data_IF_475359157635
#
_entry.id   IF_475359157635
#
_cell.length_a   1.000
_cell.length_b   1.000
_cell.length_c   1.000
_cell.angle_alpha   90.00
_cell.angle_beta   90.00
_cell.angle_gamma   90.00
#
_symmetry.space_group_name_H-M   'P 1'
#
loop_
_entity.id
_entity.type
_entity.pdbx_description
1 polymer ?
#
# COMPACT_ATOMS: atom_id res chain seq x y z
N UNK A 1 58.01 10.18 -9.65
CA UNK A 1 57.85 9.93 -10.81
C UNK A 1 56.18 10.73 -11.37
N UNK A 2 56.66 11.76 -12.25
CA UNK A 2 55.49 12.56 -12.59
C UNK A 2 54.61 12.21 -13.52
N UNK A 3 53.09 12.73 -13.57
CA UNK A 3 52.30 13.59 -14.33
C UNK A 3 52.41 12.43 -15.81
N UNK A 4 51.14 12.44 -15.91
CA UNK A 4 50.47 13.43 -17.42
C UNK A 4 48.96 13.25 -17.46
N UNK A 5 48.28 14.55 -17.88
CA UNK A 5 46.80 14.59 -18.10
C UNK A 5 47.41 15.10 -19.51
N UNK A 6 46.25 15.02 -20.89
CA UNK A 6 46.20 15.52 -21.56
C UNK A 6 44.47 15.83 -22.28
N UNK A 7 43.63 16.91 -22.31
CA UNK A 7 43.02 17.52 -23.01
C UNK A 7 43.53 17.74 -23.99
N UNK A 8 42.71 18.19 -25.44
CA UNK A 8 42.75 19.00 -26.51
C UNK A 8 41.52 18.66 -27.30
N UNK A 9 40.66 19.63 -27.49
CA UNK A 9 40.27 20.44 -27.99
C UNK A 9 40.34 20.81 -29.47
N UNK A 10 39.14 22.07 -30.14
CA UNK A 10 39.18 22.17 -31.56
C UNK A 10 38.84 21.25 -32.90
N UNK A 11 38.21 22.21 -33.84
CA UNK A 11 37.07 22.84 -34.36
C UNK A 11 36.66 23.07 -35.34
N UNK A 12 35.42 23.37 -35.98
CA UNK A 12 34.33 24.02 -36.88
C UNK A 12 34.79 23.73 -37.95
N UNK A 13 33.54 23.94 -38.88
CA UNK A 13 33.38 24.65 -40.22
C UNK A 13 32.18 25.01 -40.37
N UNK A 14 31.80 26.50 -40.47
CA UNK A 14 30.55 26.99 -40.16
C UNK A 14 30.48 27.17 -41.97
N UNK A 15 29.60 27.30 -43.00
CA UNK A 15 29.34 28.33 -43.97
C UNK A 15 27.75 28.07 -44.41
N UNK A 16 26.71 29.38 -44.51
CA UNK A 16 25.62 29.69 -44.35
C UNK A 16 25.73 29.86 -46.34
N UNK A 17 24.71 30.58 -46.80
CA UNK A 17 24.22 31.58 -47.84
C UNK A 17 22.96 30.64 -49.08
N UNK A 18 22.20 31.01 -49.53
CA UNK A 18 21.62 32.14 -49.50
C UNK A 18 19.91 31.49 -50.19
N UNK A 19 18.68 33.04 -49.61
CA UNK A 19 17.43 32.46 -50.79
C UNK A 19 18.13 33.53 -51.76
N UNK A 20 16.79 33.64 -53.20
CA UNK A 20 15.37 33.73 -52.97
C UNK A 20 14.75 33.57 -53.95
N UNK A 21 13.17 33.29 -54.01
CA UNK A 21 11.68 33.27 -54.76
C UNK A 21 12.11 32.89 -56.11
N UNK A 22 10.71 32.41 -56.85
CA UNK A 22 9.62 33.20 -57.46
C UNK A 22 8.67 31.50 -57.62
N UNK A 23 7.61 31.95 -58.29
CA UNK A 23 7.00 31.46 -59.33
C UNK A 23 5.56 30.85 -59.01
N UNK A 24 4.24 32.06 -58.71
CA UNK A 24 2.96 32.16 -58.65
C UNK A 24 2.40 31.89 -59.60
N UNK A 25 0.87 31.43 -59.78
CA UNK A 25 -0.03 31.51 -60.58
C UNK A 25 -0.23 30.66 -61.89
N UNK A 26 -1.52 30.19 -61.95
CA UNK A 26 -2.80 29.65 -62.80
C UNK A 26 -3.86 28.86 -62.33
N UNK A 27 -5.12 29.29 -61.70
CA UNK A 27 -6.14 28.58 -62.15
C UNK A 27 -7.51 29.44 -62.83
N UNK A 28 -8.23 28.21 -63.44
CA UNK A 28 -9.12 28.66 -63.94
C UNK A 28 -9.84 27.52 -65.42
N UNK A 29 -11.04 26.74 -64.79
CA UNK A 29 -12.06 26.88 -65.36
C UNK A 29 -12.58 27.05 -66.56
N UNK A 30 -13.68 25.96 -67.07
CA UNK A 30 -14.74 25.94 -67.74
C UNK A 30 -16.16 25.70 -67.68
N UNK A 31 -16.60 26.43 -67.28
CA UNK A 31 -18.31 25.85 -66.78
C UNK A 31 -19.11 26.30 -68.90
N UNK A 32 -19.96 25.44 -68.93
CA UNK A 32 -21.54 25.46 -69.33
C UNK A 32 -22.24 24.73 -70.11
N UNK A 33 -23.63 24.39 -69.44
CA UNK A 33 -24.76 24.57 -69.73
C UNK A 33 -25.73 23.89 -71.06
N UNK A 34 -26.66 23.44 -70.91
CA UNK A 34 -27.67 23.87 -70.68
C UNK A 34 -28.96 22.31 -70.98
N UNK A 35 -30.09 22.16 -70.33
CA UNK A 35 -31.47 22.20 -70.88
C UNK A 35 -31.52 20.36 -70.80
N UNK A 36 -32.98 19.98 -71.02
CA UNK A 36 -34.23 20.48 -70.36
C UNK A 36 -35.29 19.14 -69.53
N UNK A 37 -36.40 19.19 -69.07
CA UNK A 37 -37.48 18.17 -68.88
C UNK A 37 -37.78 17.12 -68.52
N UNK A 38 -38.32 16.95 -67.66
CA UNK A 38 -39.34 15.81 -67.59
C UNK A 38 -39.65 14.47 -68.42
N UNK A 39 -39.81 12.77 -67.24
CA UNK A 39 -40.63 12.11 -67.22
C UNK A 39 -40.88 11.06 -66.00
N UNK A 40 -42.39 10.69 -65.91
CA UNK A 40 -42.78 9.94 -64.90
C UNK A 40 -42.22 8.87 -64.50
N UNK A 41 -42.99 8.42 -63.27
CA UNK A 41 -43.25 7.16 -62.51
C UNK A 41 -42.01 5.93 -62.76
N UNK A 42 -41.66 5.16 -61.03
CA UNK A 42 -42.73 4.57 -60.62
C UNK A 42 -42.02 3.72 -59.22
N UNK A 43 -43.07 3.59 -58.34
CA UNK A 43 -42.62 3.27 -56.76
C UNK A 43 -41.75 2.60 -56.63
N UNK A 44 -40.89 2.66 -54.97
CA UNK A 44 -40.80 1.53 -53.91
C UNK A 44 -41.20 2.47 -52.89
N UNK A 45 -41.91 1.81 -51.81
CA UNK A 45 -41.56 2.33 -50.90
C UNK A 45 -40.75 1.71 -49.84
N UNK A 46 -39.48 3.15 -49.35
CA UNK A 46 -38.97 2.48 -48.45
C UNK A 46 -38.99 1.63 -47.27
N UNK A 47 -38.59 0.54 -46.92
CA UNK A 47 -38.30 -0.21 -45.43
C UNK A 47 -37.47 0.79 -44.52
N UNK A 48 -38.35 1.91 -43.79
CA UNK A 48 -37.68 2.08 -42.30
C UNK A 48 -37.34 1.12 -41.73
N UNK A 49 -35.79 0.85 -41.75
CA UNK A 49 -35.27 -0.15 -40.40
C UNK A 49 -35.10 1.48 -39.24
N UNK A 50 -36.11 0.91 -38.57
CA UNK A 50 -36.34 1.69 -36.79
C UNK A 50 -34.69 0.90 -36.66
N UNK A 51 -33.65 1.77 -36.52
CA UNK A 51 -32.87 2.22 -35.83
C UNK A 51 -33.35 1.67 -34.10
N UNK A 52 -33.04 0.78 -33.77
CA UNK A 52 -33.50 0.40 -32.60
C UNK A 52 -32.20 0.94 -31.82
N UNK A 53 -32.24 2.37 -30.93
CA UNK A 53 -31.37 2.85 -30.57
C UNK A 53 -31.59 1.87 -29.02
N UNK A 54 -30.76 1.46 -28.81
CA UNK A 54 -30.31 0.62 -27.37
C UNK A 54 -30.04 1.66 -26.39
N UNK A 55 -31.04 2.17 -25.71
CA UNK A 55 -30.83 3.64 -24.60
C UNK A 55 -29.71 2.58 -23.23
N UNK A 56 -28.80 3.16 -23.90
CA UNK A 56 -27.57 2.09 -22.94
C UNK A 56 -28.28 2.66 -21.51
N UNK A 57 -28.22 1.31 -20.69
CA UNK A 57 -28.95 1.72 -19.08
C UNK A 57 -27.79 2.40 -18.45
N UNK A 58 -28.43 3.37 -17.83
CA UNK A 58 -27.79 4.32 -16.86
C UNK A 58 -27.01 3.34 -15.71
N UNK A 59 -25.75 2.84 -15.69
CA UNK A 59 -25.26 2.01 -14.55
C UNK A 59 -25.06 2.93 -13.66
N UNK A 60 -25.41 1.94 -12.38
CA UNK A 60 -26.06 1.97 -11.21
C UNK A 60 -25.27 2.85 -10.22
N UNK A 61 -23.67 2.98 -10.48
CA UNK A 61 -22.40 2.97 -9.96
C UNK A 61 -22.11 4.60 -10.96
N UNK A 62 -21.81 5.28 -10.37
CA UNK A 62 -21.37 6.87 -11.09
C UNK A 62 -19.92 6.22 -11.47
N UNK A 63 -19.37 6.69 -12.76
CA UNK A 63 -18.02 6.50 -13.60
C UNK A 63 -17.64 7.68 -13.90
N UNK A 64 -16.09 7.71 -13.61
CA UNK A 64 -15.47 8.83 -14.32
C UNK A 64 -13.89 8.04 -15.12
N UNK A 65 -13.31 8.96 -16.04
CA UNK A 65 -12.09 8.33 -16.64
C UNK A 65 -10.87 9.81 -15.65
N UNK A 66 -10.09 9.08 -15.27
CA UNK A 66 -8.42 9.19 -14.18
C UNK A 66 -8.21 9.69 -15.57
N UNK A 67 -6.69 10.83 -15.27
CA UNK A 67 -5.92 11.39 -16.15
C UNK A 67 -4.46 11.30 -15.82
N UNK A 68 -3.57 10.88 -16.29
CA UNK A 68 -2.41 10.89 -16.19
C UNK A 68 -2.12 9.09 -16.67
N UNK A 69 -1.08 8.47 -16.37
CA UNK A 69 -0.86 7.24 -16.24
C UNK A 69 -1.42 6.46 -15.90
N UNK A 70 -2.39 5.70 -16.81
CA UNK A 70 -3.78 4.82 -16.86
C UNK A 70 -3.21 3.43 -16.92
N UNK A 71 -2.51 2.93 -17.90
CA UNK A 71 -2.20 1.58 -17.71
C UNK A 71 -0.82 1.01 -17.19
N UNK A 72 -1.21 0.89 -15.74
CA UNK A 72 0.13 0.79 -14.80
C UNK A 72 -0.19 -1.18 -14.70
N UNK A 73 -1.46 -1.79 -15.04
CA UNK A 73 -1.31 -3.40 -14.84
C UNK A 73 -2.23 -3.72 -13.64
N UNK A 74 -2.67 -2.75 -12.98
CA UNK A 74 -3.65 -3.18 -11.91
C UNK A 74 -4.86 -2.71 -11.81
N UNK A 75 -5.50 -3.00 -10.71
CA UNK A 75 -6.77 -2.20 -10.19
C UNK A 75 -6.44 -1.53 -9.14
N UNK A 76 -6.91 -0.77 -8.56
CA UNK A 76 -6.91 -0.05 -7.07
C UNK A 76 -8.89 0.19 -6.67
N UNK A 77 -9.04 -0.32 -5.62
CA UNK A 77 -9.92 -0.30 -4.75
C UNK A 77 -9.78 1.10 -3.68
N UNK A 78 -10.38 1.88 -3.12
CA UNK A 78 -10.38 2.80 -2.35
C UNK A 78 -11.59 3.44 -1.33
N UNK A 79 -12.03 3.59 -0.35
CA UNK A 79 -10.46 3.93 0.53
C UNK A 79 -9.92 2.41 1.33
N UNK A 80 -9.05 2.50 1.52
CA UNK A 80 -8.69 0.56 2.05
C UNK A 80 -9.03 0.83 3.64
N UNK A 81 -9.49 1.25 4.46
CA UNK A 81 -10.53 1.11 5.26
C UNK A 81 -11.21 2.15 5.67
N UNK A 82 -12.52 2.20 6.05
CA UNK A 82 -13.70 3.20 6.38
C UNK A 82 -13.86 2.84 8.03
N UNK A 83 -14.34 3.94 8.73
CA UNK A 83 -14.74 3.32 10.21
C UNK A 83 -15.74 4.66 10.36
N UNK A 84 -16.91 3.87 11.16
CA UNK A 84 -18.21 4.33 10.65
C UNK A 84 -18.81 4.46 12.19
N UNK A 85 -19.34 5.21 12.80
CA UNK A 85 -20.10 4.80 13.56
C UNK A 85 -21.79 5.66 13.85
N UNK A 86 -22.77 4.19 13.90
CA UNK A 86 -24.04 4.54 13.50
C UNK A 86 -24.95 3.59 14.74
N UNK A 87 -25.64 4.73 14.76
CA UNK A 87 -27.48 4.43 15.72
C UNK A 87 -27.77 2.98 15.66
N UNK A 88 -28.48 2.00 16.52
CA UNK A 88 -29.62 0.99 15.96
C UNK A 88 -30.26 1.17 15.24
N UNK A 89 -30.65 1.02 14.50
CA UNK A 89 -31.73 1.13 13.46
C UNK A 89 -31.53 2.38 12.06
N UNK A 90 -30.67 2.97 12.08
CA UNK A 90 -29.95 4.09 10.94
C UNK A 90 -29.23 3.00 9.57
N UNK A 91 -29.12 3.46 8.37
CA UNK A 91 -28.48 3.78 7.58
C UNK A 91 -27.92 4.57 6.99
N UNK A 92 -26.40 4.28 6.61
CA UNK A 92 -25.40 4.67 6.29
C UNK A 92 -25.09 4.41 4.41
N UNK A 93 -24.37 5.24 3.80
CA UNK A 93 -24.21 5.35 2.50
C UNK A 93 -22.97 5.55 2.20
N UNK A 94 -21.95 4.58 1.98
CA UNK A 94 -20.65 4.32 2.08
C UNK A 94 -20.25 4.41 0.62
N UNK A 95 -19.37 5.51 -0.25
CA UNK A 95 -18.49 5.42 -1.80
C UNK A 95 -17.54 4.42 -1.17
N UNK A 96 -17.04 3.67 -1.91
CA UNK A 96 -16.18 3.09 -2.53
C UNK A 96 -15.55 3.00 -3.69
N UNK A 97 -14.54 3.61 -4.56
CA UNK A 97 -13.93 4.08 -5.50
C UNK A 97 -13.46 2.37 -5.86
N UNK A 98 -13.85 2.04 -7.43
CA UNK A 98 -12.65 0.85 -8.09
C UNK A 98 -12.53 1.27 -9.34
N UNK A 99 -11.15 1.93 -9.66
CA UNK A 99 -9.69 2.05 -10.94
C UNK A 99 -9.24 0.79 -11.36
N UNK A 100 -9.83 1.10 -12.58
CA UNK A 100 -9.09 0.35 -13.26
C UNK A 100 -8.37 0.60 -14.00
N UNK A 101 -6.93 0.24 -14.15
CA UNK A 101 -5.65 0.46 -14.28
C UNK A 101 -5.33 -0.66 -15.45
N UNK A 102 -5.88 -1.54 -15.50
CA UNK A 102 -5.08 -3.23 -16.21
C UNK A 102 -5.60 -2.49 -17.94
N UNK A 103 -4.88 -3.11 -18.47
CA UNK A 103 -4.15 -2.91 -19.99
C UNK A 103 -5.99 -3.08 -20.79
N UNK A 104 -6.89 -3.76 -20.31
CA UNK A 104 -8.23 -4.50 -20.58
C UNK A 104 -9.63 -3.81 -20.85
N UNK A 105 -10.45 -4.18 -20.75
CA UNK A 105 -11.69 -4.10 -20.15
C UNK A 105 -11.95 -5.45 -19.41
N UNK A 106 -12.42 -4.82 -18.12
CA UNK A 106 -12.33 -6.22 -17.36
C UNK A 106 -14.26 -6.34 -16.05
N UNK A 107 -14.65 -7.33 -16.23
CA UNK A 107 -15.64 -7.20 -15.18
C UNK A 107 -15.03 -7.28 -13.45
N UNK A 108 -15.78 -6.43 -12.73
CA UNK A 108 -15.30 -6.39 -11.44
C UNK A 108 -16.83 -6.93 -10.81
N UNK A 109 -16.49 -7.81 -9.75
CA UNK A 109 -17.05 -8.81 -8.55
C UNK A 109 -17.14 -7.38 -7.29
N UNK A 110 -18.59 -7.87 -6.44
CA UNK A 110 -18.45 -7.41 -5.12
C UNK A 110 -18.17 -8.37 -4.31
N UNK A 111 -18.39 -8.36 -3.62
CA UNK A 111 -18.06 -10.00 -2.52
C UNK A 111 -17.92 -9.11 -0.77
N UNK A 112 -18.77 -9.35 0.23
CA UNK A 112 -19.11 -8.93 1.48
C UNK A 112 -18.68 -10.20 2.51
N UNK A 113 -17.27 -9.97 3.24
CA UNK A 113 -16.76 -10.76 3.82
C UNK A 113 -16.41 -10.43 5.39
N UNK A 114 -16.98 -11.03 6.32
CA UNK A 114 -15.76 -11.30 7.80
C UNK A 114 -14.80 -10.99 7.99
N UNK A 115 -14.33 -9.87 8.71
CA UNK A 115 -12.77 -10.27 8.93
C UNK A 115 -13.13 -10.61 10.38
N UNK A 116 -11.52 -11.10 10.95
CA UNK A 116 -11.21 -11.37 12.48
C UNK A 116 -9.89 -10.55 12.79
N UNK A 117 -9.71 -10.19 13.73
CA UNK A 117 -7.98 -10.18 14.63
C UNK A 117 -7.38 -11.56 14.90
N UNK A 118 -6.07 -11.58 14.26
CA UNK A 118 -5.74 -12.78 14.36
C UNK A 118 -5.09 -13.40 16.21
N UNK A 119 -5.33 -14.29 16.32
CA UNK A 119 -4.89 -15.28 17.95
C UNK A 119 -3.49 -15.11 18.03
N UNK A 120 -2.88 -14.78 16.84
CA UNK A 120 -1.12 -14.93 17.43
C UNK A 120 -0.79 -13.72 17.14
N UNK A 121 -1.21 -12.67 16.51
CA UNK A 121 -0.54 -11.61 16.23
C UNK A 121 0.62 -11.59 15.30
N UNK A 122 0.21 -12.46 14.50
CA UNK A 122 0.47 -12.42 12.94
C UNK A 122 0.11 -11.19 11.59
N UNK A 123 -1.04 -11.47 12.04
CA UNK A 123 -1.79 -10.85 11.05
C UNK A 123 -2.91 -9.03 11.20
N UNK A 124 -2.99 -8.49 10.54
CA UNK A 124 -3.47 -7.42 10.94
C UNK A 124 -4.90 -7.75 11.04
N UNK A 125 -5.37 -8.50 9.98
CA UNK A 125 -7.09 -8.81 9.68
C UNK A 125 -6.78 -10.74 9.51
N UNK A 126 -7.57 -11.41 9.33
CA UNK A 126 -7.72 -12.45 8.54
C UNK A 126 -9.30 -12.30 8.24
N UNK A 127 -9.10 -12.82 7.03
CA UNK A 127 -10.52 -13.25 6.44
C UNK A 127 -10.92 -14.76 6.34
N UNK A 128 -12.55 -14.68 7.08
CA UNK A 128 -12.97 -16.02 7.39
C UNK A 128 -13.59 -16.87 6.41
N UNK A 129 -13.19 -16.62 5.17
CA UNK A 129 -14.39 -17.26 4.16
C UNK A 129 -15.99 -17.21 4.43
N UNK A 130 -15.98 -18.41 3.79
CA UNK A 130 -17.60 -18.70 4.00
C UNK A 130 -18.08 -18.46 5.62
N UNK A 131 -17.34 -18.55 6.56
CA UNK A 131 -17.75 -18.77 8.32
C UNK A 131 -18.13 -17.77 8.50
N UNK A 132 -19.08 -17.52 9.34
CA UNK A 132 -19.91 -16.13 10.26
C UNK A 132 -18.78 -15.89 11.21
N UNK A 133 -18.46 -14.72 11.32
CA UNK A 133 -17.48 -14.30 12.86
C UNK A 133 -18.61 -14.18 13.94
N UNK A 134 -17.74 -13.79 15.13
CA UNK A 134 -18.73 -13.06 16.09
C UNK A 134 -19.19 -11.79 16.15
N UNK A 135 -18.50 -10.92 15.00
CA UNK A 135 -18.50 -9.27 14.73
C UNK A 135 -19.03 -9.53 13.29
N UNK A 136 -19.91 -9.95 12.89
CA UNK A 136 -19.54 -10.55 11.42
C UNK A 136 -21.08 -9.19 10.78
N UNK A 137 -20.31 -8.22 9.97
CA UNK A 137 -21.03 -6.86 9.18
C UNK A 137 -21.79 -7.27 7.97
N UNK A 138 -21.49 -8.76 7.66
CA UNK A 138 -21.73 -9.17 6.07
C UNK A 138 -23.88 -8.71 5.56
N UNK A 139 -24.81 -8.89 6.86
CA UNK A 139 -26.04 -8.92 7.03
C UNK A 139 -26.90 -7.34 6.59
N UNK A 140 -25.62 -6.45 6.78
CA UNK A 140 -25.64 -5.14 7.39
C UNK A 140 -25.69 -4.37 5.69
N UNK A 141 -25.01 -5.22 4.98
CA UNK A 141 -24.00 -4.65 3.88
C UNK A 141 -25.03 -5.05 2.68
N UNK A 142 -24.68 -4.14 1.94
CA UNK A 142 -26.08 -4.23 0.47
C UNK A 142 -25.48 -3.40 -0.81
N UNK A 143 -25.15 -4.08 -1.95
CA UNK A 143 -25.01 -2.99 -3.11
C UNK A 143 -26.35 -3.27 -4.18
N UNK A 144 -27.03 -2.70 -5.07
CA UNK A 144 -27.56 -2.53 -5.79
C UNK A 144 -27.30 -3.69 -6.77
N UNK A 145 -26.38 -3.52 -7.52
CA UNK A 145 -25.62 -5.20 -7.56
C UNK A 145 -24.14 -5.50 -7.35
N UNK A 146 -24.43 -6.81 -7.85
CA UNK A 146 -22.82 -7.34 -7.59
C UNK A 146 -21.59 -7.89 -8.55
N UNK A 147 -21.88 -6.95 -9.66
CA UNK A 147 -20.81 -7.02 -10.68
C UNK A 147 -21.03 -5.63 -11.80
N UNK A 148 -19.85 -4.93 -12.02
CA UNK A 148 -20.11 -4.28 -13.21
C UNK A 148 -18.55 -4.36 -13.80
N UNK A 149 -18.83 -3.66 -15.13
CA UNK A 149 -17.71 -3.10 -15.88
C UNK A 149 -16.91 -2.40 -15.92
N UNK A 150 -15.62 -2.17 -16.14
CA UNK A 150 -14.73 -1.03 -16.48
C UNK A 150 -14.14 -1.27 -17.34
N UNK A 151 -13.76 -0.31 -18.43
CA UNK A 151 -13.25 -0.28 -19.15
C UNK A 151 -11.33 0.22 -18.84
N UNK A 152 -10.19 0.61 -19.37
CA UNK A 152 -8.92 1.18 -19.17
C UNK A 152 -9.20 2.47 -18.67
N UNK A 153 -8.63 2.67 -17.47
CA UNK A 153 -8.80 4.05 -17.07
C UNK A 153 -10.00 4.79 -16.28
N UNK A 154 -11.08 3.70 -16.31
CA UNK A 154 -12.43 4.31 -15.84
C UNK A 154 -12.14 3.89 -14.20
N UNK A 155 -12.47 4.53 -13.52
CA UNK A 155 -13.04 4.83 -12.38
C UNK A 155 -14.95 4.78 -11.61
N UNK A 156 -15.22 3.39 -11.00
CA UNK A 156 -16.58 3.51 -10.46
C UNK A 156 -16.67 4.21 -9.39
N UNK A 157 -17.27 5.01 -8.75
CA UNK A 157 -18.22 5.09 -7.43
C UNK A 157 -19.44 4.20 -7.46
N UNK A 158 -19.40 3.32 -6.20
CA UNK A 158 -20.38 1.81 -5.47
C UNK A 158 -20.83 2.87 -4.69
N UNK A 159 -21.91 2.65 -4.45
CA UNK A 159 -22.41 3.21 -3.30
C UNK A 159 -23.17 2.17 -2.48
N UNK A 160 -22.54 1.55 -1.03
CA UNK A 160 -22.67 0.66 -0.23
C UNK A 160 -23.64 1.16 0.27
N UNK A 161 -24.09 0.61 0.73
CA UNK A 161 -26.02 0.87 1.86
C UNK A 161 -25.49 0.25 3.09
N UNK A 162 -25.16 0.16 3.96
CA UNK A 162 -24.89 -0.56 5.71
C UNK A 162 -26.34 0.59 6.20
N UNK A 163 -27.26 -0.83 6.78
CA UNK A 163 -28.60 -0.61 7.07
C UNK A 163 -28.21 -1.19 8.69
N UNK A 164 -28.31 -0.50 10.07
CA UNK A 164 -28.35 -1.74 10.82
C UNK A 164 -29.15 -2.05 11.54
N UNK A 165 -30.01 -2.97 11.73
CA UNK A 165 -31.37 -3.53 12.73
C UNK A 165 -31.47 -2.32 13.75
N UNK A 166 -32.36 -2.50 14.12
CA UNK A 166 -33.18 -1.63 15.07
C UNK A 166 -33.00 -2.57 17.19
N UNK A 167 -32.61 -3.57 16.52
CA UNK A 167 -32.21 -4.64 17.75
C UNK A 167 -30.97 -5.54 17.58
N UNK A 168 -30.04 -4.63 16.34
CA UNK A 168 -28.41 -4.61 16.64
C UNK A 168 -28.09 -4.59 18.17
N UNK A 169 -27.01 -5.09 18.55
CA UNK A 169 -26.23 -4.87 20.02
C UNK A 169 -25.97 -4.05 19.64
N UNK A 170 -25.09 -3.43 20.49
CA UNK A 170 -23.80 -2.26 20.96
C UNK A 170 -22.39 -2.89 20.63
N UNK A 171 -21.75 -2.68 19.79
CA UNK A 171 -20.47 -2.91 19.41
C UNK A 171 -20.03 -2.69 18.32
N UNK A 172 -18.54 -3.55 18.01
CA UNK A 172 -17.82 -3.53 16.67
C UNK A 172 -18.12 -4.92 16.13
N UNK A 173 -18.68 -4.41 14.69
CA UNK A 173 -19.08 -4.94 13.45
C UNK A 173 -17.83 -4.76 12.22
N UNK A 174 -16.90 -5.97 11.72
CA UNK A 174 -15.92 -6.29 10.76
C UNK A 174 -16.48 -6.66 9.61
N UNK A 175 -15.84 -6.38 8.82
CA UNK A 175 -16.11 -6.93 7.18
C UNK A 175 -14.80 -6.37 6.55
N UNK A 176 -14.98 -6.65 5.06
CA UNK A 176 -14.40 -6.10 3.95
C UNK A 176 -15.38 -5.92 2.92
N UNK A 177 -15.58 -5.61 2.02
CA UNK A 177 -16.23 -5.36 0.60
C UNK A 177 -14.85 -5.77 -0.48
N UNK A 178 -14.97 -6.66 -0.77
CA UNK A 178 -13.64 -7.47 -1.92
C UNK A 178 -14.38 -7.35 -3.43
N UNK A 179 -13.47 -6.77 -3.81
CA UNK A 179 -13.59 -6.22 -5.04
C UNK A 179 -12.49 -7.40 -5.97
N UNK A 180 -13.18 -8.72 -6.60
CA UNK A 180 -12.56 -9.26 -7.96
C UNK A 180 -12.53 -8.83 -9.42
N UNK A 181 -11.57 -9.27 -9.96
CA UNK A 181 -11.86 -9.42 -11.55
C UNK A 181 -11.34 -10.48 -11.94
N UNK A 182 -11.98 -10.73 -13.16
CA UNK A 182 -12.18 -11.94 -14.19
C UNK A 182 -12.28 -10.76 -15.57
N UNK A 183 -11.61 -11.64 -16.48
CA UNK A 183 -11.59 -11.28 -18.35
C UNK A 183 -12.77 -11.79 -18.67
N UNK A 184 -13.63 -10.45 -19.15
CA UNK A 184 -14.62 -10.72 -20.38
C UNK A 184 -14.61 -11.56 -20.88
N UNK A 185 -15.45 -12.66 -21.68
CA UNK A 185 -15.57 -13.71 -22.22
C UNK A 185 -14.40 -15.02 -22.01
N UNK A 186 -14.13 -15.10 -21.00
CA UNK A 186 -13.72 -16.40 -19.96
C UNK A 186 -14.69 -17.39 -19.64
N UNK A 187 -15.31 -18.25 -20.06
CA UNK A 187 -16.61 -19.10 -20.31
C UNK A 187 -15.89 -20.37 -19.16
N UNK A 188 -16.23 -20.44 -17.97
CA UNK A 188 -16.34 -21.82 -17.67
C UNK A 188 -15.89 -23.08 -18.53
N UNK A 189 -16.97 -23.03 -19.09
CA UNK A 189 -16.91 -24.54 -20.36
C UNK A 189 -16.03 -24.09 -21.77
N UNK A 190 -14.85 -23.67 -21.55
CA UNK A 190 -13.74 -23.36 -22.49
C UNK A 190 -12.59 -24.29 -22.14
N UNK A 191 -12.87 -25.38 -23.03
CA UNK A 191 -11.47 -26.76 -22.94
C UNK A 191 -9.95 -26.37 -22.66
N UNK A 192 -9.49 -25.04 -22.78
CA UNK A 192 -8.09 -24.83 -22.42
C UNK A 192 -7.89 -24.46 -21.53
N UNK A 193 -6.37 -25.41 -20.66
CA UNK A 193 -6.62 -25.69 -19.54
C UNK A 193 -5.87 -24.17 -19.05
N UNK A 194 -6.56 -22.97 -18.30
CA UNK A 194 -6.61 -21.67 -17.84
C UNK A 194 -6.25 -22.07 -16.77
N UNK A 195 -5.29 -21.48 -15.56
CA UNK A 195 -5.43 -21.38 -14.04
C UNK A 195 -5.41 -19.54 -14.24
N UNK A 196 -6.69 -19.28 -14.18
CA UNK A 196 -6.92 -17.31 -13.90
C UNK A 196 -6.28 -17.40 -12.33
N UNK A 197 -5.50 -16.55 -12.25
CA UNK A 197 -5.33 -15.65 -11.15
C UNK A 197 -6.11 -14.53 -11.19
N UNK A 198 -6.85 -14.57 -9.95
CA UNK A 198 -8.03 -14.08 -9.47
C UNK A 198 -7.63 -13.15 -8.21
N UNK A 199 -7.24 -11.77 -8.61
CA UNK A 199 -6.65 -10.85 -7.88
C UNK A 199 -8.27 -10.28 -6.97
N UNK A 200 -7.82 -10.03 -5.61
CA UNK A 200 -9.37 -9.64 -4.70
C UNK A 200 -8.76 -8.72 -4.02
N UNK A 201 -9.05 -7.45 -3.57
CA UNK A 201 -8.79 -6.36 -3.37
C UNK A 201 -9.59 -5.96 -2.32
N UNK A 202 -9.76 -5.70 -1.23
CA UNK A 202 -10.44 -5.75 0.12
C UNK A 202 -10.47 -3.92 0.34
N UNK A 203 -11.86 -3.38 0.79
CA UNK A 203 -12.03 -2.12 1.55
C UNK A 203 -12.59 -3.06 2.95
N UNK A 204 -11.77 -2.72 3.82
CA UNK A 204 -12.25 -2.67 5.50
C UNK A 204 -13.14 -2.06 5.85
N UNK A 205 -14.26 -2.35 6.43
CA UNK A 205 -14.96 -1.72 6.62
C UNK A 205 -15.51 -1.66 7.86
N UNK A 206 -15.19 -0.70 9.16
CA UNK A 206 -15.19 -0.80 10.76
C UNK A 206 -16.25 -0.53 11.02
N UNK A 207 -17.57 -0.92 11.57
CA UNK A 207 -18.72 -0.24 12.06
C UNK A 207 -18.99 -0.19 13.60
N UNK A 208 -19.15 0.79 14.30
CA UNK A 208 -19.27 0.85 15.69
C UNK A 208 -21.20 1.21 16.14
N UNK A 209 -21.74 -0.16 16.13
CA UNK A 209 -23.07 0.41 16.89
C UNK A 209 -22.99 1.05 18.32
N UNK A 210 -23.93 2.45 18.25
CA UNK A 210 -23.83 2.71 19.51
C UNK A 210 -24.62 2.20 20.49
N UNK A 211 -23.93 2.54 21.59
CA UNK A 211 -23.89 2.13 23.36
C UNK A 211 -22.94 1.43 24.33
N UNK A 212 -23.36 0.84 25.42
CA UNK A 212 -22.54 0.25 26.45
C UNK A 212 -21.51 -0.86 25.56
N UNK A 213 -20.33 -0.36 25.42
CA UNK A 213 -19.24 -0.91 24.94
C UNK A 213 -18.68 -1.12 25.41
N UNK A 214 -17.52 -2.55 25.77
CA UNK A 214 -16.71 -2.70 26.37
C UNK A 214 -14.96 -2.17 25.71
N UNK A 215 -14.52 -1.34 26.37
CA UNK A 215 -13.31 -1.05 25.32
C UNK A 215 -11.64 -1.52 26.50
N UNK A 216 -11.35 -2.42 26.25
CA UNK A 216 -10.39 -3.04 27.11
C UNK A 216 -9.45 -3.38 25.85
N UNK A 217 -8.16 -2.51 26.28
CA UNK A 217 -6.85 -3.42 25.65
C UNK A 217 -5.70 -2.84 26.05
N UNK A 218 -4.43 -3.76 25.92
CA UNK A 218 -2.76 -3.72 26.76
C UNK A 218 -1.74 -3.80 25.97
N UNK A 219 -0.92 -3.21 25.88
CA UNK A 219 -0.01 -3.81 25.71
C UNK A 219 0.82 -4.90 26.79
N UNK A 220 1.05 -5.78 25.92
CA UNK A 220 1.72 -7.03 26.52
C UNK A 220 3.48 -7.23 26.27
N UNK A 221 3.87 -6.79 25.24
CA UNK A 221 5.01 -6.94 25.20
C UNK A 221 5.87 -6.17 23.93
N UNK A 222 6.90 -5.41 24.07
CA UNK A 222 8.13 -5.44 23.27
C UNK A 222 9.02 -6.45 23.15
N UNK A 223 9.32 -6.89 22.01
CA UNK A 223 10.57 -7.85 21.62
C UNK A 223 11.08 -7.48 20.48
N UNK A 224 11.86 -8.26 20.11
CA UNK A 224 13.12 -8.35 18.62
C UNK A 224 12.30 -9.43 18.33
N UNK A 225 11.76 -9.15 16.74
CA UNK A 225 10.94 -10.05 15.97
C UNK A 225 12.28 -11.36 15.67
N UNK A 226 13.48 -11.30 15.56
CA UNK A 226 14.45 -12.46 15.02
C UNK A 226 14.77 -13.27 16.44
N UNK A 227 14.67 -12.99 17.51
CA UNK A 227 14.64 -13.53 18.77
C UNK A 227 16.54 -13.43 18.94
N UNK A 228 17.07 -12.63 18.06
CA UNK A 228 18.62 -12.18 18.80
C UNK A 228 18.46 -11.26 19.55
N UNK A 229 19.94 -11.48 20.56
CA UNK A 229 20.01 -11.03 21.56
C UNK A 229 21.07 -10.21 21.30
N UNK A 230 21.41 -10.20 20.40
CA UNK A 230 22.65 -9.44 19.95
C UNK A 230 22.78 -9.39 18.15
N UNK A 231 22.96 -8.38 17.69
CA UNK A 231 23.23 -7.74 16.67
C UNK A 231 24.73 -7.47 15.59
N UNK A 232 24.94 -7.57 14.76
CA UNK A 232 26.18 -7.19 13.86
C UNK A 232 25.84 -5.69 13.22
N UNK A 233 24.87 -5.41 12.60
CA UNK A 233 24.75 -3.85 12.01
C UNK A 233 22.54 -3.75 12.41
N UNK A 234 21.90 -2.02 11.88
CA UNK A 234 21.18 -2.63 11.74
C UNK A 234 20.80 -3.05 10.31
N UNK A 235 19.42 -2.78 9.99
CA UNK A 235 18.57 -2.32 10.82
C UNK A 235 18.19 -3.36 11.73
N UNK A 236 17.39 -2.92 12.44
CA UNK A 236 17.06 -3.43 14.10
C UNK A 236 15.34 -3.70 13.96
N UNK A 237 14.79 -4.68 13.88
CA UNK A 237 13.37 -4.86 13.87
C UNK A 237 12.76 -5.12 15.35
N UNK A 238 11.82 -4.09 15.44
CA UNK A 238 11.32 -4.52 17.07
C UNK A 238 9.47 -5.18 16.73
N UNK A 239 9.13 -5.49 17.71
CA UNK A 239 7.44 -6.37 17.80
C UNK A 239 7.09 -5.85 18.72
N UNK A 240 5.92 -4.92 18.86
CA UNK A 240 4.94 -4.31 20.01
C UNK A 240 3.73 -5.08 19.79
N UNK A 241 3.53 -6.50 21.07
CA UNK A 241 2.68 -7.19 20.82
C UNK A 241 1.41 -6.45 21.91
N UNK A 242 0.21 -6.26 20.85
CA UNK A 242 -0.88 -5.37 21.89
C UNK A 242 -2.01 -6.48 21.47
N UNK A 243 -2.97 -6.78 23.06
CA UNK A 243 -4.26 -7.67 23.27
C UNK A 243 -5.18 -6.78 23.20
N UNK A 244 -6.53 -6.90 22.86
CA UNK A 244 -7.60 -6.58 22.67
C UNK A 244 -8.53 -7.37 23.26
N UNK A 245 -8.96 -7.11 24.84
CA UNK A 245 -10.01 -8.18 25.67
C UNK A 245 -11.09 -7.38 25.52
N UNK A 246 -11.74 -6.07 24.45
CA UNK A 246 -13.08 -5.47 24.20
C UNK A 246 -13.84 -6.44 23.75
N UNK A 247 -14.75 -5.74 23.33
CA UNK A 247 -16.20 -5.63 22.13
C UNK A 247 -15.74 -5.05 20.19
N UNK A 248 -14.86 -3.60 21.19
CA UNK A 248 -14.43 -3.18 19.89
C UNK A 248 -13.05 -2.83 19.85
N UNK A 249 -12.93 -2.53 18.63
CA UNK A 249 -11.12 -2.31 18.39
C UNK A 249 -11.15 -0.79 19.14
N UNK A 250 -9.68 -1.20 19.26
CA UNK A 250 -9.23 0.12 19.85
C UNK A 250 -7.73 0.56 18.82
N UNK A 251 -7.06 2.16 18.68
CA UNK A 251 -6.50 2.50 18.28
C UNK A 251 -4.89 2.86 18.73
N UNK A 252 -4.71 2.23 19.72
CA UNK A 252 -3.16 2.69 20.36
C UNK A 252 -2.14 3.56 19.68
N UNK A 253 -1.63 4.07 20.33
CA UNK A 253 -0.70 5.42 19.56
C UNK A 253 0.86 5.38 20.65
N UNK A 254 1.20 5.68 20.43
CA UNK A 254 2.85 6.23 21.22
C UNK A 254 3.94 6.72 20.86
N UNK A 255 5.34 6.22 21.36
CA UNK A 255 6.23 6.14 20.77
C UNK A 255 7.48 5.32 21.61
N UNK A 256 8.20 5.20 20.78
CA UNK A 256 9.59 4.37 20.98
C UNK A 256 10.77 5.44 21.67
N UNK A 257 11.02 5.21 22.96
CA UNK A 257 12.80 6.10 23.05
C UNK A 257 13.78 5.11 22.75
N UNK A 258 14.76 5.29 22.56
CA UNK A 258 15.63 4.29 22.44
C UNK A 258 17.46 5.22 22.97
N UNK A 259 17.64 4.39 23.52
CA UNK A 259 18.64 5.01 24.49
C UNK A 259 20.26 4.08 24.36
N UNK A 260 21.28 4.50 24.54
CA UNK A 260 22.83 3.88 24.78
C UNK A 260 23.27 4.14 25.84
N UNK A 261 24.65 2.49 26.32
CA UNK A 261 24.40 2.23 27.29
C UNK A 261 25.11 3.19 28.41
N UNK A 262 25.12 4.60 27.95
CA UNK A 262 26.04 6.42 28.67
C UNK A 262 24.69 6.60 28.89
N UNK A 263 22.98 6.10 28.68
CA UNK A 263 22.36 6.69 29.13
C UNK A 263 21.64 7.71 28.14
N UNK A 264 22.24 8.23 27.06
CA UNK A 264 21.86 9.29 26.04
C UNK A 264 20.63 8.73 24.98
N UNK A 265 19.79 9.47 25.18
CA UNK A 265 18.74 9.42 23.96
C UNK A 265 19.19 9.29 22.27
N UNK A 266 19.08 8.76 21.60
CA UNK A 266 19.75 8.11 20.37
C UNK A 266 19.05 8.12 19.30
N UNK A 267 18.00 7.39 19.67
CA UNK A 267 16.84 7.37 18.54
C UNK A 267 15.36 7.68 19.29
N UNK A 268 14.28 7.83 18.45
CA UNK A 268 12.72 8.25 19.05
C UNK A 268 11.90 7.68 17.19
N UNK A 269 11.08 7.24 17.81
CA UNK A 269 10.05 6.55 17.04
C UNK A 269 8.20 7.38 17.47
N UNK A 270 8.13 7.63 16.60
CA UNK A 270 6.74 7.96 17.04
C UNK A 270 6.02 7.43 16.32
N UNK A 271 4.88 6.28 16.84
CA UNK A 271 4.16 5.74 16.70
C UNK A 271 2.39 5.86 16.33
N UNK A 272 2.16 6.17 14.96
CA UNK A 272 0.47 6.61 14.53
C UNK A 272 -0.07 5.34 14.99
N UNK A 273 -1.63 5.64 15.33
CA UNK A 273 -2.48 4.79 15.79
C UNK A 273 -2.37 4.03 15.20
N UNK A 274 -2.21 2.65 15.38
CA UNK A 274 -3.13 1.18 14.38
C UNK A 274 -3.84 0.47 15.42
N UNK A 275 -4.98 0.23 14.31
CA UNK A 275 -5.93 -0.70 15.21
C UNK A 275 -5.85 -1.93 15.85
N UNK A 276 -6.42 -2.63 16.40
CA UNK A 276 -6.57 -3.51 17.09
C UNK A 276 -7.66 -4.09 17.23
N UNK A 277 -8.00 -5.67 16.35
CA UNK A 277 -9.66 -6.16 16.76
C UNK A 277 -9.94 -6.54 17.43
N UNK A 278 -11.33 -6.56 18.26
CA UNK A 278 -11.90 -7.22 19.86
C UNK A 278 -11.53 -8.51 19.57
N UNK A 279 -10.98 -8.85 20.86
CA UNK A 279 -10.85 -10.49 20.68
C UNK A 279 -9.30 -11.09 19.98
N UNK A 280 -8.43 -10.31 19.98
CA UNK A 280 -7.64 -10.40 18.93
C UNK A 280 -5.92 -10.12 19.53
N UNK A 281 -4.97 -10.59 19.23
CA UNK A 281 -3.38 -9.97 19.57
C UNK A 281 -3.20 -9.01 18.23
N UNK A 282 -2.40 -8.11 18.30
CA UNK A 282 -1.53 -7.54 16.80
C UNK A 282 -0.24 -6.97 17.57
N UNK A 283 0.46 -8.23 16.48
CA UNK A 283 2.25 -7.36 17.04
C UNK A 283 1.77 -6.08 15.53
N UNK A 284 2.77 -4.80 16.12
CA UNK A 284 3.11 -4.27 15.26
C UNK A 284 4.64 -4.09 15.04
N UNK A 285 4.91 -4.34 13.71
CA UNK A 285 5.95 -4.15 13.49
C UNK A 285 7.08 -2.48 13.33
N UNK A 286 8.22 -2.45 14.04
CA UNK A 286 8.88 -1.17 13.76
C UNK A 286 10.53 -1.79 13.37
N UNK A 287 10.76 -0.39 12.30
CA UNK A 287 11.99 -0.81 11.93
C UNK A 287 12.91 0.37 12.35
N UNK A 288 13.53 -0.12 13.53
CA UNK A 288 15.07 1.39 13.74
C UNK A 288 16.05 1.25 12.84
N UNK A 289 16.64 1.93 11.79
CA UNK A 289 17.78 1.54 11.67
C UNK A 289 19.43 2.89 11.90
N UNK A 290 20.02 2.97 11.56
CA UNK A 290 21.24 3.42 12.13
C UNK A 290 22.66 2.68 11.37
N UNK A 291 23.52 3.80 11.08
CA UNK A 291 24.19 3.41 10.40
C UNK A 291 25.46 3.31 11.36
N UNK A 292 25.83 3.59 12.50
CA UNK A 292 26.40 3.69 13.85
C UNK A 292 26.04 3.21 14.83
N UNK A 293 25.99 1.64 15.08
CA UNK A 293 25.63 1.03 16.24
C UNK A 293 26.94 -0.02 17.42
N UNK A 294 26.63 0.80 17.86
CA UNK A 294 27.81 -0.36 18.86
C UNK A 294 27.47 -0.33 20.16
N UNK A 295 27.45 -1.10 21.45
CA UNK A 295 27.16 -1.74 22.52
C UNK A 295 25.39 -2.09 23.16
N UNK A 296 25.25 -1.80 24.02
CA UNK A 296 24.04 -1.95 24.53
C UNK A 296 22.65 -0.79 24.64
N UNK A 297 22.14 -1.27 23.54
CA UNK A 297 20.60 -0.34 23.68
C UNK A 297 19.77 -0.79 24.31
N UNK A 298 18.66 0.17 25.03
CA UNK A 298 17.59 0.14 25.83
C UNK A 298 16.66 0.65 25.05
N UNK A 299 15.40 0.09 24.46
CA UNK A 299 14.51 0.89 23.85
C UNK A 299 13.33 0.45 25.08
N UNK A 300 12.32 1.85 25.29
CA UNK A 300 11.17 2.30 25.82
C UNK A 300 9.90 2.57 25.05
N UNK A 301 9.03 1.32 25.24
CA UNK A 301 8.00 2.01 24.34
C UNK A 301 6.69 3.01 25.60
N UNK A 302 6.18 4.19 25.37
CA UNK A 302 5.29 4.13 25.85
C UNK A 302 3.95 4.19 24.99
N UNK A 303 3.15 3.44 25.45
CA UNK A 303 1.61 3.11 24.13
C UNK A 303 0.54 3.83 25.25
N UNK A 304 -0.12 4.52 24.75
CA UNK A 304 -1.35 5.07 24.51
C UNK A 304 -2.78 3.88 24.28
N UNK A 305 -3.13 3.54 24.59
CA UNK A 305 -4.47 2.28 24.79
C UNK A 305 -5.19 3.23 23.47
N UNK A 306 -5.18 4.08 23.76
CA UNK A 306 -6.44 4.60 22.91
C UNK A 306 -7.58 5.26 23.17
N UNK A 307 -7.50 5.24 25.04
CA UNK A 307 -8.87 5.85 25.46
C UNK A 307 -8.17 5.78 26.93
N UNK A 308 -9.21 6.54 27.38
CA UNK A 308 -8.96 6.80 29.48
C UNK A 308 -7.44 7.57 29.52
N UNK A 309 -6.86 8.03 28.45
CA UNK A 309 -5.38 8.58 28.38
C UNK A 309 -4.17 7.23 29.66
N UNK A 310 -5.03 6.06 29.43
CA UNK A 310 -3.70 5.07 30.09
C UNK A 310 -2.78 5.11 29.18
N UNK A 311 -1.82 4.85 29.79
CA UNK A 311 -0.28 4.64 28.99
C UNK A 311 0.46 3.26 29.87
N UNK A 312 1.00 2.60 28.87
CA UNK A 312 1.45 1.24 29.20
C UNK A 312 2.97 1.12 28.55
N UNK A 313 4.27 1.15 29.52
CA UNK A 313 5.27 0.93 29.30
C UNK A 313 5.75 0.05 29.54
N UNK A 314 6.53 -0.55 28.53
CA UNK A 314 7.32 -1.90 28.17
C UNK A 314 8.51 -1.32 28.18
N UNK A 315 9.86 -2.27 28.14
CA UNK A 315 11.24 -2.22 28.13
C UNK A 315 11.67 -3.77 27.24
N UNK A 316 12.60 -3.19 25.86
CA UNK A 316 13.67 -4.27 25.36
C UNK A 316 14.88 -3.97 25.54
N UNK A 317 16.23 -4.44 26.50
CA UNK A 317 17.48 -4.68 25.89
C UNK A 317 18.21 -5.54 24.93
N UNK A 318 18.92 -5.07 23.84
CA UNK A 318 19.81 -5.88 23.19
C UNK A 318 21.11 -5.36 22.83
N UNK A 319 21.95 -5.98 22.42
CA UNK A 319 23.62 -5.79 22.01
C UNK A 319 23.77 -5.31 20.33
N UNK A 320 24.31 -4.51 19.82
CA UNK A 320 24.95 -4.34 18.85
C UNK A 320 27.05 -4.18 18.66
N UNK A 321 27.39 -5.29 18.73
CA UNK A 321 28.68 -5.48 18.18
C UNK A 321 29.13 -5.99 16.83
N UNK A 322 30.12 -5.01 16.18
CA UNK A 322 30.73 -5.26 14.46
C UNK A 322 31.76 -6.48 14.89
N UNK A 323 31.55 -7.14 15.20
CA UNK A 323 32.74 -8.34 16.04
C UNK A 323 33.97 -8.36 14.32
N UNK A 324 33.46 -8.17 13.42
CA UNK A 324 34.65 -7.83 12.27
C UNK A 324 35.52 -6.74 12.32
N UNK A 325 34.96 -5.73 12.74
CA UNK A 325 35.59 -4.50 13.14
C UNK A 325 36.43 -4.46 14.31
N UNK A 326 36.00 -4.84 15.00
CA UNK A 326 36.50 -5.20 16.73
C UNK A 326 37.65 -6.07 16.21
N UNK A 327 37.23 -7.23 15.81
CA UNK A 327 38.27 -8.64 15.13
C UNK A 327 39.43 -8.17 14.40
N UNK A 328 39.46 -7.14 13.55
CA UNK A 328 39.94 -6.22 12.70
C UNK A 328 40.90 -5.40 13.47
N UNK A 329 40.45 -4.95 14.05
CA UNK A 329 41.22 -3.82 15.31
C UNK A 329 41.91 -4.65 16.19
N UNK A 330 41.65 -5.62 17.01
CA UNK A 330 42.41 -6.51 17.72
C UNK A 330 43.60 -7.01 16.90
N UNK A 331 43.35 -7.65 15.75
CA UNK A 331 44.46 -8.03 15.02
C UNK A 331 45.53 -6.96 14.33
N UNK A 332 45.10 -6.11 13.84
CA UNK A 332 45.86 -5.06 13.36
C UNK A 332 46.61 -4.22 14.84
N UNK A 333 46.34 -4.65 16.30
CA UNK A 333 47.03 -4.01 17.51
C UNK A 333 48.30 -5.09 17.80
N UNK A 334 47.80 -6.80 17.26
CA UNK A 334 47.99 -7.58 17.70
C UNK A 334 49.50 -7.71 16.82
N UNK A 335 49.43 -6.82 15.78
CA UNK A 335 50.33 -7.09 14.64
C UNK A 335 51.43 -6.23 15.04
N UNK A 336 51.28 -4.73 15.48
CA UNK A 336 52.04 -3.74 16.15
C UNK A 336 52.43 -4.29 17.49
N UNK A 337 51.74 -4.80 18.49
CA UNK A 337 52.83 -4.99 20.07
C UNK A 337 53.58 -6.17 19.00
N UNK A 338 53.39 -7.28 18.51
CA UNK A 338 54.15 -8.20 18.05
C UNK A 338 55.67 -7.82 17.19
N UNK A 339 55.16 -6.82 16.24
CA UNK A 339 56.00 -5.91 15.66
C UNK A 339 57.30 -5.13 16.40
N UNK A 340 56.59 -4.31 17.04
CA UNK A 340 57.38 -3.77 18.35
C UNK A 340 58.30 -4.90 19.10
N UNK A 341 57.45 -5.46 19.42
CA UNK A 341 58.34 -6.62 20.28
C UNK A 341 59.25 -7.23 19.57
N UNK A 342 59.64 -7.60 18.46
CA UNK A 342 59.95 -8.23 17.66
C UNK A 342 61.74 -7.27 17.51
N UNK A 343 61.36 -6.00 17.27
CA UNK A 343 61.99 -5.08 16.90
C UNK A 343 62.97 -4.84 18.14
N UNK A 344 62.28 -4.36 19.48
CA UNK A 344 62.94 -4.49 20.60
C UNK A 344 63.83 -5.73 20.67
N UNK A 345 63.83 -6.80 20.99
CA UNK A 345 64.69 -7.99 20.52
C UNK A 345 65.53 -8.35 19.81
N UNK A 346 65.12 -7.51 18.70
CA UNK A 346 66.61 -7.95 17.24
C UNK A 346 67.64 -6.37 18.19
N UNK A 347 67.21 -5.53 18.41
CA UNK A 347 68.04 -4.33 18.34
C UNK A 347 68.74 -4.17 20.02
N UNK A 348 70.15 -4.75 19.89
CA UNK A 348 70.51 -4.56 21.30
C UNK A 348 71.32 -3.17 21.32
N UNK A 349 70.98 -2.10 21.49
CA UNK A 349 71.51 -0.79 22.50
C UNK A 349 73.10 -0.87 22.68
N UNK A 350 74.10 -0.89 21.89
CA UNK A 350 75.17 -0.94 21.61
C UNK A 350 75.62 0.67 21.88
N UNK A 351 75.29 0.99 23.42
CA UNK A 351 75.78 2.41 24.18
C UNK A 351 77.54 2.62 23.61
N UNK A 352 77.60 3.40 23.10
CA UNK A 352 78.46 4.28 22.39
C UNK A 352 79.61 4.53 23.62
N UNK A 353 80.76 3.44 23.91
CA UNK A 353 81.47 4.19 25.23
C UNK A 353 82.18 5.14 24.68
N UNK A 354 82.99 6.15 26.39
CA UNK A 354 83.53 7.49 26.15
C UNK A 354 84.95 7.02 24.92
#
# INVERSE_FOLDING_TARGET
MTTSVKKFILVCLVALLATPLSGEVFAQVDEQNTSVASEESTTTPAVLQEEVVESEAKPWYRSERISGNIEVGDFVVGPGRTEIEVSPGETVIQEISVTNRISETREFRLEVEDITGSKDGSSAVSLTGDERGPYSIRDYISFPEDSFVLELGERARIPVTITVPKDAEPGGYYGSVLVSTVRIGTDPDSAAPRSPIIARVGSLIFLKVKGETKTEGKTLDLSLLNDKWWYEKGPIELGILYENTGSVHVNPYGELAITNMFGEQVGFVELEPWFVLPNSLRVREITWDREFLLGRYTVKAQINRGYEDVIDEVSVSFWVMPWKIVGGVFFVLFIVIFSIRAFFRTFEFKRKGD
#
